data_IF_222678725777
#
_entry.id   IF_222678725777
#
_cell.length_a   1.000
_cell.length_b   1.000
_cell.length_c   1.000
_cell.angle_alpha   90.00
_cell.angle_beta   90.00
_cell.angle_gamma   90.00
#
_symmetry.space_group_name_H-M   'P 1'
#
loop_
_entity.id
_entity.type
_entity.pdbx_description
1 polymer ?
#
# COMPACT_ATOMS: atom_id res chain seq x y z
N UNK A 1 -44.98 7.75 -28.06
CA UNK A 1 -43.82 8.03 -27.85
C UNK A 1 -42.94 7.16 -27.06
N UNK A 2 -42.97 5.85 -27.17
CA UNK A 2 -42.42 4.84 -26.16
C UNK A 2 -41.19 4.59 -26.31
N UNK A 3 -40.47 5.71 -27.10
CA UNK A 3 -38.42 5.67 -26.87
C UNK A 3 -37.94 6.71 -26.13
N UNK A 4 -38.62 7.69 -25.84
CA UNK A 4 -38.47 9.02 -24.84
C UNK A 4 -38.78 8.45 -23.42
N UNK A 5 -39.23 7.16 -23.30
CA UNK A 5 -39.82 6.97 -21.72
C UNK A 5 -38.29 5.92 -21.52
N UNK A 6 -37.94 4.81 -22.28
CA UNK A 6 -36.82 3.82 -22.46
C UNK A 6 -35.63 4.53 -22.36
N UNK A 7 -35.49 6.02 -22.99
CA UNK A 7 -34.08 6.37 -22.58
C UNK A 7 -34.16 7.19 -21.16
N UNK A 8 -35.18 7.67 -20.85
CA UNK A 8 -35.27 8.25 -19.28
C UNK A 8 -35.09 7.08 -18.53
N UNK A 9 -35.45 5.68 -18.67
CA UNK A 9 -35.41 4.77 -17.68
C UNK A 9 -33.81 4.67 -17.64
N UNK A 10 -33.02 4.59 -18.57
CA UNK A 10 -31.77 4.19 -18.99
C UNK A 10 -30.53 5.21 -18.41
N UNK A 11 -31.41 6.70 -18.27
CA UNK A 11 -30.48 7.25 -17.91
C UNK A 11 -30.57 7.47 -16.11
N UNK A 12 -32.07 6.91 -16.20
CA UNK A 12 -32.01 6.81 -14.76
C UNK A 12 -31.14 6.06 -13.40
N UNK A 13 -30.86 4.80 -14.32
CA UNK A 13 -30.38 3.69 -13.67
C UNK A 13 -28.72 3.94 -13.70
N UNK A 14 -28.23 4.62 -14.92
CA UNK A 14 -27.24 4.78 -14.93
C UNK A 14 -26.37 6.05 -13.90
N UNK A 15 -27.53 6.98 -13.53
CA UNK A 15 -26.90 7.96 -12.50
C UNK A 15 -27.20 7.04 -11.18
N UNK A 16 -27.96 5.87 -10.90
CA UNK A 16 -27.88 5.33 -9.66
C UNK A 16 -26.77 4.50 -9.41
N UNK A 17 -25.97 4.00 -10.16
CA UNK A 17 -24.91 3.60 -9.78
C UNK A 17 -23.60 3.93 -9.43
N UNK A 18 -23.56 5.55 -8.98
CA UNK A 18 -22.42 6.36 -8.94
C UNK A 18 -22.46 6.31 -7.37
N UNK A 19 -23.36 6.90 -6.97
CA UNK A 19 -23.61 6.68 -5.50
C UNK A 19 -23.71 5.79 -4.56
N UNK A 20 -23.22 4.82 -4.79
CA UNK A 20 -23.04 3.39 -3.96
C UNK A 20 -21.27 3.04 -3.38
N UNK A 21 -20.40 4.01 -4.03
CA UNK A 21 -18.77 3.81 -3.33
C UNK A 21 -19.37 4.96 -2.07
N UNK A 22 -20.15 4.75 -1.14
CA UNK A 22 -20.35 6.08 0.27
C UNK A 22 -18.45 5.69 0.72
N UNK A 23 -18.40 7.27 0.69
CA UNK A 23 -16.55 7.25 0.96
C UNK A 23 -16.31 6.36 2.11
N UNK A 24 -15.42 5.45 2.56
CA UNK A 24 -14.58 5.64 3.37
C UNK A 24 -13.78 7.01 4.08
N UNK A 25 -14.41 7.92 3.88
CA UNK A 25 -13.87 9.22 4.96
C UNK A 25 -13.33 8.48 5.86
N UNK A 26 -11.97 8.32 5.51
CA UNK A 26 -10.94 8.04 7.20
C UNK A 26 -11.12 9.55 7.38
N UNK A 27 -10.78 10.04 8.68
CA UNK A 27 -11.12 11.26 9.14
C UNK A 27 -9.60 11.53 9.20
N UNK A 28 -9.40 12.96 8.53
CA UNK A 28 -7.78 13.80 8.55
C UNK A 28 -7.70 13.54 9.84
N UNK A 29 -6.63 12.94 10.29
CA UNK A 29 -6.02 13.47 12.01
C UNK A 29 -5.49 14.51 11.50
N UNK A 30 -6.10 15.76 12.10
CA UNK A 30 -5.44 17.29 11.83
C UNK A 30 -4.62 18.06 12.66
N UNK A 31 -3.70 16.87 13.95
CA UNK A 31 -2.64 17.40 14.57
C UNK A 31 -1.32 16.69 14.34
N UNK A 32 -0.27 17.82 14.25
CA UNK A 32 0.69 17.85 14.27
C UNK A 32 1.67 17.02 12.76
N UNK A 33 2.59 18.28 11.89
CA UNK A 33 3.03 17.45 10.97
C UNK A 33 3.79 16.63 11.42
N UNK A 34 3.32 15.44 10.89
CA UNK A 34 3.19 13.74 10.58
C UNK A 34 4.49 13.70 11.20
N UNK A 35 4.65 13.24 12.83
CA UNK A 35 5.72 13.05 13.08
C UNK A 35 6.71 11.70 12.63
N UNK A 36 7.44 11.46 11.42
CA UNK A 36 8.26 10.51 11.24
C UNK A 36 7.97 9.19 11.74
N UNK A 37 7.65 8.50 10.75
CA UNK A 37 6.81 6.87 10.86
C UNK A 37 8.22 6.33 11.33
N UNK A 38 7.95 5.25 11.85
CA UNK A 38 9.55 4.09 12.12
C UNK A 38 8.49 2.75 11.54
N UNK A 39 9.10 2.52 10.44
CA UNK A 39 8.95 1.49 10.00
C UNK A 39 9.67 0.35 9.78
N UNK A 40 9.34 -1.36 10.06
CA UNK A 40 10.54 -1.74 10.27
C UNK A 40 9.98 -3.62 8.92
N UNK A 41 10.76 -3.32 7.98
CA UNK A 41 10.41 -4.80 6.88
C UNK A 41 11.70 -5.99 7.77
N UNK A 42 10.09 -7.05 7.73
CA UNK A 42 10.88 -8.45 8.21
C UNK A 42 10.97 -9.27 6.83
N UNK A 43 12.40 -9.92 6.93
CA UNK A 43 12.49 -10.81 5.98
C UNK A 43 13.13 -12.17 6.67
N UNK A 44 12.85 -13.69 6.50
CA UNK A 44 13.85 -14.64 6.63
C UNK A 44 14.91 -14.41 6.53
N UNK A 45 15.58 -14.56 5.18
CA UNK A 45 16.69 -14.33 4.92
C UNK A 45 17.38 -12.86 4.79
N UNK A 46 18.49 -12.75 4.72
CA UNK A 46 19.64 -11.51 4.35
C UNK A 46 19.32 -11.11 2.38
N UNK A 47 18.24 -10.23 2.17
CA UNK A 47 17.82 -9.71 0.84
C UNK A 47 16.69 -9.98 0.95
N UNK A 48 15.85 -10.76 1.66
CA UNK A 48 13.94 -10.75 1.66
C UNK A 48 13.62 -9.32 1.77
N UNK A 49 13.79 -8.35 2.56
CA UNK A 49 13.11 -7.26 3.38
C UNK A 49 13.27 -6.36 1.74
N UNK A 50 14.64 -6.74 1.41
CA UNK A 50 14.97 -5.59 0.42
C UNK A 50 14.85 -5.43 -0.53
N UNK A 51 14.23 -7.16 -1.06
CA UNK A 51 13.50 -7.70 -2.44
C UNK A 51 12.42 -7.35 -2.27
N UNK A 52 11.37 -7.12 -1.07
CA UNK A 52 10.31 -7.24 -1.46
C UNK A 52 9.80 -5.61 -0.90
N UNK A 53 10.68 -4.79 -0.23
CA UNK A 53 10.21 -3.74 0.63
C UNK A 53 11.61 -2.62 -0.02
N UNK A 54 12.64 -3.01 -0.91
CA UNK A 54 13.70 -1.52 -1.27
C UNK A 54 13.38 -0.61 -1.91
N UNK A 55 12.85 -0.35 -2.35
CA UNK A 55 12.42 0.58 -3.40
C UNK A 55 11.40 1.32 -2.35
N UNK A 56 10.43 0.93 -2.07
CA UNK A 56 9.15 1.33 -1.11
C UNK A 56 10.03 2.16 0.57
N UNK A 57 10.60 1.17 0.58
CA UNK A 57 11.33 1.75 1.89
C UNK A 57 12.92 3.06 1.65
N UNK A 58 13.25 3.24 0.22
CA UNK A 58 13.92 4.39 -0.45
C UNK A 58 12.97 5.42 0.06
N UNK A 59 11.87 5.43 -0.43
CA UNK A 59 10.71 6.44 -0.50
C UNK A 59 10.15 6.75 0.58
N UNK A 60 10.07 5.77 1.43
CA UNK A 60 9.89 6.20 3.06
C UNK A 60 10.87 6.74 3.95
N UNK A 61 12.33 6.50 3.54
CA UNK A 61 13.40 7.55 4.10
C UNK A 61 13.41 8.80 3.69
N UNK A 62 13.11 8.89 1.94
CA UNK A 62 13.16 10.43 1.65
C UNK A 62 12.33 11.22 1.62
N UNK A 63 10.93 10.40 2.22
CA UNK A 63 10.09 11.71 2.94
C UNK A 63 10.33 11.50 4.31
N UNK A 64 11.63 11.02 5.03
CA UNK A 64 12.05 11.60 6.25
C UNK A 64 11.19 11.00 6.99
N UNK A 65 10.89 9.62 7.02
CA UNK A 65 10.70 8.34 8.20
C UNK A 65 11.35 7.76 8.53
N UNK A 66 12.01 6.67 9.57
CA UNK A 66 13.07 6.13 9.72
C UNK A 66 11.95 4.50 9.51
N UNK A 67 13.59 3.99 9.01
CA UNK A 67 13.10 2.41 8.21
C UNK A 67 14.46 1.84 8.98
N UNK A 68 13.66 0.30 8.95
CA UNK A 68 14.58 -0.84 9.59
C UNK A 68 14.39 -2.13 8.41
N UNK A 69 15.65 -2.14 8.16
CA UNK A 69 15.20 -3.84 7.22
C UNK A 69 15.62 -5.11 8.31
N UNK A 70 15.00 -6.32 8.73
CA UNK A 70 15.75 -7.11 9.71
C UNK A 70 15.36 -8.33 9.01
N UNK A 71 16.35 -9.12 8.92
CA UNK A 71 16.29 -10.82 8.44
C UNK A 71 16.40 -11.58 10.09
N UNK A 72 15.68 -12.19 9.98
CA UNK A 72 15.32 -13.59 11.42
C UNK A 72 16.35 -14.27 11.52
N UNK A 73 17.01 -14.67 10.06
CA UNK A 73 18.28 -15.77 10.37
C UNK A 73 18.91 -14.78 9.50
N UNK A 74 20.50 -15.53 9.78
CA UNK A 74 21.76 -14.98 9.27
C UNK A 74 21.83 -15.21 7.66
N UNK A 75 20.91 -16.44 7.42
CA UNK A 75 21.08 -16.72 5.80
C UNK A 75 22.20 -17.78 5.65
N UNK A 76 22.38 -18.92 6.38
CA UNK A 76 23.80 -19.42 6.24
C UNK A 76 23.90 -20.30 5.26
N UNK A 77 22.50 -21.02 4.81
CA UNK A 77 22.46 -22.14 3.51
C UNK A 77 22.12 -21.38 2.19
N UNK A 78 22.08 -19.99 2.31
CA UNK A 78 22.15 -19.14 1.07
C UNK A 78 23.10 -19.32 -0.11
N UNK A 79 23.86 -19.42 -0.14
CA UNK A 79 25.29 -20.26 -0.96
C UNK A 79 25.00 -21.68 -1.51
N UNK A 80 25.56 -22.06 -2.54
CA UNK A 80 25.46 -23.26 -3.54
C UNK A 80 26.83 -24.61 -2.75
N UNK A 81 27.57 -24.07 -1.86
CA UNK A 81 28.69 -24.42 -1.79
C UNK A 81 29.45 -24.11 0.09
N UNK A 82 29.22 -23.33 0.54
CA UNK A 82 29.63 -22.77 1.62
C UNK A 82 28.72 -22.28 2.67
N UNK A 83 28.42 -22.61 3.89
CA UNK A 83 27.20 -21.94 4.49
C UNK A 83 28.57 -20.96 5.71
N UNK A 84 27.55 -19.66 6.23
CA UNK A 84 28.17 -18.46 6.70
C UNK A 84 27.52 -17.91 7.90
#
# INVERSE_FOLDING_TARGET
MPTARRLALLLLILCFRCSSVAAWQSAPNSNSATAPLRIICFGAHPDDAEYKSGGTAALWAAAGHKVKMVSVTNGDIGHWNMAG
#
